data_IF_528977390879
#
_entry.id   IF_528977390879
#
_cell.length_a   1.000
_cell.length_b   1.000
_cell.length_c   1.000
_cell.angle_alpha   90.00
_cell.angle_beta   90.00
_cell.angle_gamma   90.00
#
_symmetry.space_group_name_H-M   'P 1'
#
loop_
_entity.id
_entity.type
_entity.pdbx_description
1 polymer ?
#
# COMPACT_ATOMS: atom_id res chain seq x y z
N UNK A 1 -14.12 -16.62 -26.41
CA UNK A 1 -12.49 -16.16 -26.55
C UNK A 1 -12.83 -14.98 -25.39
N UNK A 2 -11.54 -15.35 -24.26
CA UNK A 2 -11.26 -14.88 -23.04
C UNK A 2 -9.54 -13.69 -23.58
N UNK A 3 -10.11 -13.05 -24.54
CA UNK A 3 -8.26 -12.28 -24.67
C UNK A 3 -8.63 -11.45 -24.12
N UNK A 4 -8.20 -11.45 -22.53
CA UNK A 4 -6.88 -10.21 -21.65
C UNK A 4 -6.68 -10.78 -20.49
N UNK A 5 -5.98 -11.98 -20.45
CA UNK A 5 -5.15 -12.49 -18.96
C UNK A 5 -3.90 -11.48 -19.24
N UNK A 6 -4.01 -10.26 -19.31
CA UNK A 6 -2.76 -9.44 -18.74
C UNK A 6 -3.05 -8.52 -17.17
N UNK A 7 -1.76 -8.33 -16.27
CA UNK A 7 -2.01 -7.27 -15.51
C UNK A 7 -2.68 -5.75 -15.88
N UNK A 8 -3.27 -5.43 -14.78
CA UNK A 8 -3.89 -4.04 -14.95
C UNK A 8 -2.84 -3.31 -15.01
N UNK A 9 -1.59 -3.09 -14.58
CA UNK A 9 -0.70 -2.45 -14.57
C UNK A 9 0.52 -3.69 -13.89
N UNK A 10 1.61 -3.36 -14.48
CA UNK A 10 3.18 -3.75 -13.66
C UNK A 10 3.91 -2.64 -14.09
N UNK A 11 5.24 -2.86 -12.92
CA UNK A 11 6.38 -1.63 -12.87
C UNK A 11 7.24 -2.62 -11.56
N UNK A 12 8.29 -1.95 -11.97
CA UNK A 12 9.45 -2.38 -10.78
C UNK A 12 8.87 -1.74 -10.06
N UNK A 13 9.04 -2.51 -8.17
CA UNK A 13 9.63 -2.24 -7.31
C UNK A 13 9.98 -0.91 -7.06
N UNK A 14 9.56 0.08 -6.32
CA UNK A 14 10.32 1.53 -6.13
C UNK A 14 11.42 1.11 -5.15
N UNK A 15 11.42 0.22 -4.19
CA UNK A 15 11.97 -0.73 -2.82
C UNK A 15 13.57 -1.16 -3.69
N UNK A 16 13.17 -2.70 -4.15
CA UNK A 16 13.73 -3.58 -4.44
C UNK A 16 14.23 -3.64 -5.96
N UNK A 17 13.50 -3.31 -6.87
CA UNK A 17 13.17 -3.62 -8.25
C UNK A 17 12.76 -4.22 -9.12
N UNK A 18 12.54 -5.14 -8.66
CA UNK A 18 11.34 -6.60 -8.56
C UNK A 18 10.58 -6.20 -9.75
N UNK A 19 9.79 -7.18 -10.38
CA UNK A 19 8.38 -7.08 -11.15
C UNK A 19 7.57 -7.06 -9.88
N UNK A 20 6.65 -5.92 -10.05
CA UNK A 20 5.32 -5.92 -9.47
C UNK A 20 3.97 -5.83 -10.28
N UNK A 21 3.11 -7.05 -10.42
CA UNK A 21 1.61 -6.92 -10.97
C UNK A 21 0.64 -7.66 -10.22
N UNK A 22 -0.41 -6.59 -10.77
CA UNK A 22 -1.77 -6.40 -9.97
C UNK A 22 -2.63 -7.06 -11.19
N UNK A 23 -3.45 -7.65 -11.23
CA UNK A 23 -4.85 -8.07 -12.02
C UNK A 23 -5.82 -7.50 -11.24
N UNK A 24 -6.67 -7.54 -12.23
CA UNK A 24 -7.98 -7.38 -12.07
C UNK A 24 -8.68 -7.81 -11.14
N UNK A 25 -9.16 -7.40 -9.95
CA UNK A 25 -10.26 -8.02 -8.70
C UNK A 25 -9.49 -7.75 -7.85
N UNK A 26 -7.53 -7.87 -7.47
CA UNK A 26 -7.11 -7.84 -6.49
C UNK A 26 -7.45 -6.60 -5.74
N UNK A 27 -7.06 -6.74 -4.56
CA UNK A 27 -6.86 -5.04 -3.96
C UNK A 27 -5.48 -4.41 -3.84
N UNK A 28 -5.06 -3.76 -2.49
CA UNK A 28 -3.35 -3.94 -2.61
C UNK A 28 -2.83 -4.78 -2.57
N UNK A 29 -1.48 -4.77 -3.23
CA UNK A 29 -0.69 -5.58 -2.92
C UNK A 29 0.53 -5.63 -2.73
N UNK A 30 1.44 -6.75 -2.21
CA UNK A 30 2.96 -6.32 -1.44
C UNK A 30 3.89 -7.03 -3.11
N UNK A 31 5.05 -6.46 -2.65
CA UNK A 31 6.58 -7.23 -3.12
C UNK A 31 7.02 -7.69 -2.01
N UNK A 32 7.46 -9.07 -2.55
CA UNK A 32 8.09 -9.82 -1.12
C UNK A 32 8.62 -9.01 -0.34
N UNK A 33 9.91 -7.58 -1.01
CA UNK A 33 10.69 -6.79 0.30
C UNK A 33 9.49 -6.04 0.70
N UNK A 34 8.31 -6.22 0.97
CA UNK A 34 7.80 -5.81 1.96
C UNK A 34 6.95 -4.14 1.34
N UNK A 35 7.44 -3.48 0.25
CA UNK A 35 6.50 -2.69 -0.55
C UNK A 35 4.84 -2.38 -0.54
N UNK A 36 4.05 -2.14 -0.52
CA UNK A 36 2.85 -2.10 -1.03
C UNK A 36 2.44 -1.06 -1.64
N UNK A 37 1.51 -1.94 -2.71
CA UNK A 37 0.77 -0.57 -3.56
C UNK A 37 -0.50 -1.10 -3.48
N UNK A 38 -0.89 0.25 -3.86
CA UNK A 38 -2.43 0.37 -4.23
C UNK A 38 -3.29 -0.53 -5.85
N UNK A 39 -4.17 -0.02 -5.34
CA UNK A 39 -5.22 -0.03 -6.59
C UNK A 39 -4.83 0.21 -8.07
N UNK A 40 -4.28 1.56 -7.83
CA UNK A 40 -3.75 2.43 -8.87
C UNK A 40 -2.23 2.01 -8.94
N UNK A 41 -1.77 1.80 -8.71
CA UNK A 41 -0.51 1.31 -8.93
C UNK A 41 0.76 2.60 -7.95
N UNK A 42 -0.10 3.24 -6.96
CA UNK A 42 1.07 4.05 -6.25
C UNK A 42 1.27 3.01 -5.14
N UNK A 43 2.42 3.87 -4.85
CA UNK A 43 3.64 2.82 -3.48
C UNK A 43 2.49 3.75 -2.42
N UNK A 44 2.67 2.83 -1.37
CA UNK A 44 2.07 3.37 -0.23
C UNK A 44 3.47 3.50 1.09
N UNK A 45 3.21 4.54 1.72
CA UNK A 45 4.40 4.74 3.02
C UNK A 45 5.10 3.17 3.81
N UNK A 46 5.90 3.13 3.90
CA UNK A 46 6.57 1.96 4.14
C UNK A 46 6.64 1.64 5.44
N UNK A 47 5.30 2.64 6.40
CA UNK A 47 5.11 2.79 7.55
C UNK A 47 3.30 2.38 7.76
N UNK A 48 2.55 2.37 6.42
CA UNK A 48 1.52 3.09 6.39
C UNK A 48 0.76 1.91 7.23
N UNK A 49 0.97 0.74 7.76
CA UNK A 49 0.12 -0.05 8.81
C UNK A 49 -0.06 0.76 10.37
N UNK A 50 0.61 1.38 10.40
CA UNK A 50 0.73 2.50 11.77
C UNK A 50 -0.36 3.22 11.67
N UNK A 51 -0.63 3.20 10.41
CA UNK A 51 -1.86 4.60 10.41
C UNK A 51 -3.04 3.44 11.14
N UNK A 52 -3.69 3.85 12.32
CA UNK A 52 -4.94 3.46 13.09
C UNK A 52 -5.93 3.96 11.83
N UNK A 53 -6.63 4.45 11.35
CA UNK A 53 -7.69 4.89 10.49
C UNK A 53 -7.98 3.82 9.32
N UNK A 54 -6.59 2.81 8.78
CA UNK A 54 -6.80 1.99 8.12
C UNK A 54 -7.84 0.81 8.85
N UNK A 55 -8.25 0.52 9.76
CA UNK A 55 -8.78 -0.29 10.10
C UNK A 55 -9.95 -0.06 11.14
N UNK A 56 -9.47 1.00 11.98
CA UNK A 56 -10.59 1.63 12.78
C UNK A 56 -11.50 2.90 11.67
N UNK A 57 -12.75 2.32 11.64
CA UNK A 57 -13.75 3.61 11.27
C UNK A 57 -14.55 4.33 11.68
N UNK A 58 -14.22 4.80 12.99
CA UNK A 58 -14.36 5.68 13.93
C UNK A 58 -13.31 6.73 13.80
N UNK A 59 -12.26 6.25 13.28
CA UNK A 59 -10.97 7.11 12.84
C UNK A 59 -10.35 7.95 11.98
N UNK A 60 -10.74 9.44 11.81
CA UNK A 60 -10.56 9.63 10.32
C UNK A 60 -8.79 9.70 10.07
N UNK A 61 -9.00 10.07 8.43
CA UNK A 61 -7.50 9.68 8.08
C UNK A 61 -6.34 11.04 8.20
N UNK A 62 -6.97 11.87 8.84
CA UNK A 62 -6.04 12.89 9.47
C UNK A 62 -5.62 12.50 10.86
N UNK A 63 -6.80 12.36 11.32
CA UNK A 63 -6.06 12.30 13.30
C UNK A 63 -5.51 11.17 13.19
N UNK A 64 -5.88 9.47 12.03
CA UNK A 64 -4.84 9.11 12.09
C UNK A 64 -3.71 8.48 11.69
N UNK A 65 -3.10 9.74 10.70
CA UNK A 65 -1.80 10.29 10.36
C UNK A 65 -1.16 10.68 11.57
N UNK A 66 -1.89 11.62 12.64
CA UNK A 66 -1.23 13.00 13.26
C UNK A 66 -0.97 11.78 14.19
N UNK A 67 -2.16 10.70 14.89
CA UNK A 67 -1.50 9.40 15.95
C UNK A 67 -0.14 8.86 15.62
N UNK A 68 0.15 8.40 14.40
CA UNK A 68 1.10 7.81 13.81
C UNK A 68 2.53 9.32 13.78
N UNK A 69 2.14 10.43 13.66
CA UNK A 69 3.39 10.74 13.42
C UNK A 69 3.83 11.30 15.21
N UNK A 70 3.08 11.54 15.98
CA UNK A 70 3.19 11.90 17.27
C UNK A 70 4.10 10.23 18.13
N UNK A 71 3.69 8.91 17.87
CA UNK A 71 4.32 8.17 18.11
C UNK A 71 6.18 7.55 17.14
N UNK A 72 5.98 8.27 16.03
CA UNK A 72 7.33 8.22 15.57
C UNK A 72 8.26 9.23 16.27
N UNK A 73 8.04 10.56 16.54
CA UNK A 73 8.36 11.55 17.57
C UNK A 73 8.55 10.72 18.77
N UNK A 74 7.85 9.91 19.54
CA UNK A 74 7.86 9.48 20.84
C UNK A 74 9.05 8.40 20.55
N UNK A 75 9.53 8.04 19.44
CA UNK A 75 10.55 6.41 18.88
C UNK A 75 9.51 5.21 19.38
N UNK A 76 8.74 4.89 19.16
CA UNK A 76 7.55 4.23 19.58
C UNK A 76 7.29 3.57 17.90
#
# INVERSE_FOLDING_TARGET
MFDDEKPTWTKPCEKCGQQVERWRGQGDISCPCGAWYNAGGQRLRDDWLGNPAWGDEEIDDLEGFERQQLAREAGL
#
